data_IF_028826942241
#
_entry.id   IF_028826942241
#
_cell.length_a   1.000
_cell.length_b   1.000
_cell.length_c   1.000
_cell.angle_alpha   90.00
_cell.angle_beta   90.00
_cell.angle_gamma   90.00
#
_symmetry.space_group_name_H-M   'P 1'
#
loop_
_entity.id
_entity.type
_entity.pdbx_description
1 polymer ?
#
# COMPACT_ATOMS: atom_id res chain seq x y z
N UNK A 1 2.09 -24.50 -16.00
CA UNK A 1 0.41 -23.82 -15.46
C UNK A 1 -0.03 -23.63 -16.10
N UNK A 2 -1.48 -24.21 -16.45
CA UNK A 2 -2.51 -24.43 -17.61
C UNK A 2 -3.36 -22.64 -17.49
N UNK A 3 -2.89 -22.03 -18.64
CA UNK A 3 -3.57 -20.68 -18.70
C UNK A 3 -5.05 -20.81 -18.40
N UNK A 4 -5.60 -20.06 -17.38
CA UNK A 4 -7.13 -20.03 -17.28
C UNK A 4 -7.47 -19.48 -18.47
N UNK A 5 -8.19 -20.61 -19.46
CA UNK A 5 -8.80 -19.40 -20.59
C UNK A 5 -10.02 -18.98 -19.73
N UNK A 6 -10.29 -17.29 -20.17
CA UNK A 6 -11.42 -17.14 -19.60
C UNK A 6 -12.49 -17.17 -19.99
N UNK A 7 -13.51 -17.07 -18.77
CA UNK A 7 -15.44 -17.83 -19.14
C UNK A 7 -15.56 -17.94 -21.22
N UNK A 8 -16.42 -18.54 -20.83
CA UNK A 8 -16.72 -18.44 -22.53
C UNK A 8 -18.14 -17.09 -22.90
N UNK A 9 -16.83 -16.50 -24.03
CA UNK A 9 -18.17 -15.23 -23.71
C UNK A 9 -17.58 -13.78 -23.88
N UNK A 10 -16.12 -13.83 -23.17
CA UNK A 10 -15.23 -12.83 -22.62
C UNK A 10 -14.44 -12.57 -23.98
N UNK A 11 -14.28 -11.07 -24.67
CA UNK A 11 -13.40 -10.46 -25.22
C UNK A 11 -12.45 -11.10 -24.88
N UNK A 12 -11.21 -11.30 -25.50
CA UNK A 12 -9.74 -11.45 -24.83
C UNK A 12 -9.27 -9.98 -24.79
N UNK A 13 -9.48 -9.20 -25.55
CA UNK A 13 -8.64 -8.02 -25.61
C UNK A 13 -9.17 -6.63 -24.53
N UNK A 14 -10.09 -6.83 -24.36
CA UNK A 14 -11.13 -5.56 -23.34
C UNK A 14 -11.48 -6.46 -22.38
N UNK A 15 -11.59 -7.93 -21.91
CA UNK A 15 -12.00 -8.31 -20.96
C UNK A 15 -13.76 -8.52 -20.81
N UNK A 16 -14.60 -7.59 -21.81
CA UNK A 16 -15.57 -7.29 -21.90
C UNK A 16 -16.60 -8.94 -22.66
N UNK A 17 -17.68 -8.72 -21.28
CA UNK A 17 -18.56 -10.02 -21.61
C UNK A 17 -19.91 -9.54 -22.19
N UNK A 18 -20.39 -9.50 -23.04
CA UNK A 18 -21.42 -9.10 -23.80
C UNK A 18 -22.96 -9.13 -22.92
N UNK A 19 -23.21 -10.86 -22.62
CA UNK A 19 -23.83 -11.35 -21.55
C UNK A 19 -24.22 -10.64 -20.86
N UNK A 20 -23.12 -10.27 -19.88
CA UNK A 20 -23.31 -9.66 -18.45
C UNK A 20 -23.25 -8.39 -18.54
N UNK A 21 -22.73 -8.03 -19.47
CA UNK A 21 -22.02 -6.36 -18.96
C UNK A 21 -21.09 -6.21 -18.75
N UNK A 22 -20.21 -6.98 -18.39
CA UNK A 22 -19.19 -7.11 -17.04
C UNK A 22 -17.67 -7.16 -17.48
N UNK A 23 -16.92 -6.13 -17.38
CA UNK A 23 -15.45 -6.26 -17.76
C UNK A 23 -14.88 -7.50 -16.38
N UNK A 24 -13.78 -8.23 -17.04
CA UNK A 24 -13.06 -9.09 -16.17
C UNK A 24 -11.98 -8.66 -16.71
N UNK A 25 -10.90 -8.76 -15.39
CA UNK A 25 -9.39 -8.60 -15.98
C UNK A 25 -8.66 -9.26 -16.89
N UNK A 26 -8.26 -8.82 -17.26
CA UNK A 26 -6.78 -9.57 -18.48
C UNK A 26 -5.46 -10.23 -17.67
N UNK A 27 -5.24 -9.49 -16.30
CA UNK A 27 -4.33 -10.24 -16.15
C UNK A 27 -4.62 -11.37 -15.47
N UNK A 28 -2.97 -12.09 -15.04
CA UNK A 28 -2.92 -13.33 -15.16
C UNK A 28 -3.38 -13.75 -13.77
N UNK A 29 -4.26 -14.68 -13.38
CA UNK A 29 -4.66 -14.62 -11.92
C UNK A 29 -3.56 -15.43 -11.37
N UNK A 30 -2.50 -14.74 -10.16
CA UNK A 30 -2.14 -15.74 -9.22
C UNK A 30 -2.70 -16.17 -8.23
N UNK A 31 -2.55 -17.66 -7.55
CA UNK A 31 -3.49 -18.58 -7.26
C UNK A 31 -3.40 -17.93 -5.54
N UNK A 32 -4.74 -17.13 -5.57
CA UNK A 32 -5.11 -16.64 -4.00
C UNK A 32 -4.72 -17.71 -2.89
N UNK A 33 -4.52 -18.14 -1.50
CA UNK A 33 -4.22 -18.50 -0.78
C UNK A 33 -5.89 -18.93 -0.57
N UNK A 34 -5.96 -20.34 -0.38
CA UNK A 34 -7.59 -20.50 0.21
C UNK A 34 -8.14 -20.23 1.40
N UNK A 35 -9.51 -19.15 0.96
CA UNK A 35 -10.00 -18.87 2.50
C UNK A 35 -10.26 -19.25 3.86
N UNK A 36 -9.64 -21.07 3.55
CA UNK A 36 -9.70 -21.93 4.46
C UNK A 36 -8.06 -21.65 5.54
N UNK A 37 -7.34 -20.56 4.83
CA UNK A 37 -5.45 -21.22 5.02
C UNK A 37 -5.48 -19.81 6.16
N UNK A 38 -5.55 -20.12 7.98
CA UNK A 38 -5.36 -18.93 8.47
C UNK A 38 -3.77 -18.46 8.03
N UNK A 39 -4.10 -16.93 7.47
CA UNK A 39 -2.70 -16.22 7.46
C UNK A 39 -2.99 -14.97 7.68
N UNK A 40 -2.20 -14.04 8.36
CA UNK A 40 -2.17 -12.93 8.42
C UNK A 40 -1.58 -11.96 7.24
N UNK A 41 -2.06 -11.24 6.90
CA UNK A 41 -1.28 -9.89 5.64
C UNK A 41 0.58 -10.01 6.10
N UNK A 42 0.55 -9.72 7.41
CA UNK A 42 2.44 -9.42 7.89
C UNK A 42 3.25 -11.01 7.68
N UNK A 43 2.07 -12.20 7.60
CA UNK A 43 2.78 -13.90 7.93
C UNK A 43 3.17 -13.66 6.33
N UNK A 44 1.81 -13.56 5.66
CA UNK A 44 1.85 -13.73 3.96
C UNK A 44 2.70 -13.44 3.59
N UNK A 45 3.17 -11.98 3.75
CA UNK A 45 4.19 -10.63 3.18
C UNK A 45 5.71 -11.27 3.83
N UNK A 46 6.08 -11.81 4.68
CA UNK A 46 7.07 -12.37 5.54
C UNK A 46 7.67 -13.91 4.80
N UNK A 47 6.70 -14.31 4.55
CA UNK A 47 6.49 -16.06 3.34
C UNK A 47 6.90 -15.72 2.14
N UNK A 48 7.13 -14.57 1.65
CA UNK A 48 7.27 -14.53 0.39
C UNK A 48 8.82 -13.80 0.16
N UNK A 49 9.25 -13.82 1.21
CA UNK A 49 10.85 -13.04 1.27
C UNK A 49 11.41 -13.93 0.77
N UNK A 50 12.62 -13.76 0.21
CA UNK A 50 14.09 -15.16 -0.17
C UNK A 50 14.50 -15.68 0.81
N UNK A 51 14.78 -16.89 0.57
CA UNK A 51 16.15 -17.36 1.87
C UNK A 51 17.26 -17.56 0.82
N UNK A 52 18.68 -17.13 1.18
CA UNK A 52 18.70 -15.82 2.25
C UNK A 52 18.14 -14.76 2.38
N UNK A 53 17.83 -14.17 3.39
CA UNK A 53 17.21 -12.31 3.35
C UNK A 53 17.71 -11.89 2.45
N UNK A 54 16.83 -10.57 1.96
CA UNK A 54 17.96 -9.56 0.90
C UNK A 54 19.32 -9.19 1.89
N UNK A 55 20.61 -8.72 1.20
CA UNK A 55 21.32 -8.19 2.63
C UNK A 55 21.28 -7.11 2.37
N UNK A 56 20.26 -6.00 1.44
CA UNK A 56 20.53 -4.95 1.90
C UNK A 56 18.91 -4.37 2.82
N UNK A 57 19.13 -3.34 3.50
CA UNK A 57 18.47 -2.25 3.98
C UNK A 57 16.46 -2.61 3.84
N UNK A 58 15.80 -3.10 4.88
CA UNK A 58 14.12 -2.98 4.86
C UNK A 58 14.25 -1.84 4.83
N UNK A 59 14.29 -0.88 5.76
CA UNK A 59 13.78 0.37 5.98
C UNK A 59 15.01 1.29 6.16
N UNK A 60 14.80 2.65 5.65
CA UNK A 60 16.35 3.87 5.54
C UNK A 60 15.56 4.87 6.01
N UNK A 61 16.02 5.64 6.87
CA UNK A 61 15.32 7.22 7.37
C UNK A 61 15.93 7.97 6.17
N UNK A 62 15.28 8.62 5.44
CA UNK A 62 15.89 9.66 4.42
C UNK A 62 16.26 10.63 4.88
N UNK A 63 16.39 11.40 6.12
CA UNK A 63 16.95 12.40 6.63
C UNK A 63 18.38 11.94 7.61
N UNK A 64 18.54 11.13 8.33
CA UNK A 64 19.43 10.86 8.70
C UNK A 64 19.93 9.78 8.20
N UNK A 65 19.76 8.56 7.53
CA UNK A 65 19.74 7.54 7.28
C UNK A 65 20.36 6.42 7.62
N UNK A 66 19.86 6.14 8.97
CA UNK A 66 19.74 5.24 9.59
C UNK A 66 19.09 4.23 8.60
N UNK A 67 19.61 2.67 8.62
CA UNK A 67 19.08 1.96 8.20
C UNK A 67 18.54 0.68 8.65
N UNK A 68 17.68 -0.15 8.49
CA UNK A 68 17.11 -1.30 9.44
C UNK A 68 17.07 -2.73 8.44
N UNK A 69 18.33 -3.82 8.57
CA UNK A 69 17.70 -4.71 7.98
C UNK A 69 16.57 -5.87 7.95
N UNK A 70 16.57 -6.49 6.93
CA UNK A 70 15.44 -7.11 6.77
C UNK A 70 15.86 -8.41 8.12
N UNK A 71 16.66 -8.57 8.74
CA UNK A 71 16.75 -10.02 9.87
C UNK A 71 16.19 -9.08 11.41
N UNK A 72 17.04 -7.57 11.19
CA UNK A 72 16.43 -6.80 12.79
C UNK A 72 15.00 -6.40 12.69
N UNK A 73 14.51 -6.05 11.63
CA UNK A 73 13.10 -5.68 11.25
C UNK A 73 12.72 -7.16 11.17
N UNK A 74 12.31 -7.80 10.88
CA UNK A 74 11.44 -9.15 11.27
C UNK A 74 11.77 -9.45 12.87
N UNK A 75 12.78 -9.35 13.72
CA UNK A 75 13.45 -9.05 15.06
C UNK A 75 12.57 -8.30 15.78
N UNK A 76 12.60 -6.96 15.49
CA UNK A 76 12.19 -6.05 16.19
C UNK A 76 10.31 -6.45 15.96
N UNK A 77 9.73 -6.74 14.69
CA UNK A 77 8.66 -7.03 14.68
C UNK A 77 8.01 -8.41 15.56
N UNK A 78 9.07 -9.55 15.47
CA UNK A 78 8.68 -10.85 16.71
C UNK A 78 8.19 -9.89 17.88
N UNK A 79 9.56 -8.98 18.89
CA UNK A 79 9.89 -8.59 20.07
C UNK A 79 8.40 -7.85 19.99
N UNK A 80 7.91 -7.09 19.58
CA UNK A 80 7.35 -5.77 19.84
C UNK A 80 5.39 -6.93 19.45
N UNK A 81 5.43 -7.45 18.94
CA UNK A 81 4.61 -8.65 18.73
C UNK A 81 4.11 -9.37 20.42
N UNK A 82 5.55 -9.73 20.78
CA UNK A 82 5.51 -10.52 21.95
C UNK A 82 5.07 -9.55 23.30
N UNK A 83 5.89 -8.10 22.75
CA UNK A 83 5.21 -6.92 24.28
C UNK A 83 3.99 -6.96 24.35
N UNK A 84 3.32 -6.36 22.86
CA UNK A 84 1.77 -6.13 22.82
C UNK A 84 0.90 -7.61 23.08
N UNK A 85 1.85 -8.67 22.98
CA UNK A 85 0.53 -9.56 23.52
C UNK A 85 0.60 -9.97 24.85
N UNK A 86 1.74 -9.67 25.69
CA UNK A 86 1.88 -10.53 26.84
C UNK A 86 1.98 -9.10 28.00
N UNK A 87 2.47 -8.23 27.55
CA UNK A 87 2.71 -7.10 28.51
C UNK A 87 1.11 -5.75 28.13
N UNK A 88 0.67 -5.43 27.23
CA UNK A 88 -0.45 -4.71 26.69
C UNK A 88 -1.62 -5.59 27.24
N UNK A 89 -1.88 -6.70 26.46
CA UNK A 89 -2.96 -7.65 26.50
C UNK A 89 -3.89 -7.44 25.12
N UNK A 90 -3.02 -6.89 24.21
CA UNK A 90 -3.64 -6.65 22.75
C UNK A 90 -3.82 -8.11 21.95
N UNK A 91 -5.14 -8.40 21.55
CA UNK A 91 -5.85 -9.49 21.56
C UNK A 91 -6.30 -9.55 19.23
N UNK A 92 -6.43 -10.98 19.03
CA UNK A 92 -7.12 -10.67 17.87
C UNK A 92 -8.27 -10.10 18.14
N UNK A 93 -8.82 -9.34 16.67
CA UNK A 93 -9.87 -8.14 16.35
C UNK A 93 -9.84 -7.12 17.67
N UNK A 94 -9.17 -6.77 18.65
CA UNK A 94 -8.73 -5.73 18.68
C UNK A 94 -8.26 -4.49 17.82
N UNK A 95 -8.48 -3.23 18.10
CA UNK A 95 -8.33 -1.96 16.66
C UNK A 95 -6.93 -1.09 17.98
N UNK A 96 -5.58 -1.18 16.75
CA UNK A 96 -5.14 -0.70 17.78
C UNK A 96 -4.50 1.10 17.17
N UNK A 97 -5.19 2.19 17.05
CA UNK A 97 -5.02 3.62 16.56
C UNK A 97 -3.77 4.01 17.06
N UNK A 98 -2.97 4.07 15.33
CA UNK A 98 -1.60 4.61 15.26
C UNK A 98 -1.57 6.24 14.89
N UNK A 99 -1.06 6.74 15.63
CA UNK A 99 -1.46 8.30 15.06
C UNK A 99 0.33 8.54 15.04
N UNK A 100 0.91 9.08 13.97
CA UNK A 100 2.55 9.00 13.46
C UNK A 100 2.36 9.48 12.59
N UNK A 101 3.64 10.24 12.11
CA UNK A 101 4.14 10.46 11.01
C UNK A 101 5.05 9.55 10.26
N UNK A 102 5.43 9.16 9.44
CA UNK A 102 6.26 8.22 8.99
C UNK A 102 7.81 8.22 9.46
N UNK A 103 7.29 6.80 10.20
CA UNK A 103 8.63 6.66 10.92
C UNK A 103 9.35 5.12 11.00
N UNK A 104 10.75 4.90 11.21
CA UNK A 104 11.55 3.57 11.17
C UNK A 104 10.07 2.31 12.08
N UNK A 105 9.69 2.87 13.12
CA UNK A 105 8.49 2.21 14.42
C UNK A 105 7.61 2.18 13.86
N UNK A 106 6.99 2.86 12.41
CA UNK A 106 5.68 2.63 11.84
C UNK A 106 5.47 1.41 11.56
N UNK A 107 6.24 0.67 10.37
CA UNK A 107 6.20 -0.46 9.67
C UNK A 107 6.73 -1.65 11.18
N UNK A 108 7.40 -1.60 12.03
CA UNK A 108 7.32 -2.41 12.77
C UNK A 108 6.17 -2.88 13.69
N UNK A 109 5.66 -1.28 13.60
CA UNK A 109 4.37 -1.86 14.74
C UNK A 109 3.19 -2.30 14.13
N UNK A 110 2.74 -1.68 12.62
CA UNK A 110 1.98 -2.04 12.16
C UNK A 110 1.74 -3.97 11.78
N UNK A 111 3.47 -4.24 11.58
CA UNK A 111 3.76 -5.72 11.03
C UNK A 111 3.00 -6.76 12.19
N UNK A 112 3.53 -5.58 13.58
CA UNK A 112 3.49 -6.52 14.78
C UNK A 112 1.80 -6.47 15.07
N UNK A 113 0.94 -5.51 14.94
CA UNK A 113 -0.26 -5.62 15.41
C UNK A 113 -1.10 -6.84 14.29
N UNK A 114 -0.29 -6.36 12.81
CA UNK A 114 -1.28 -7.64 12.41
C UNK A 114 -0.62 -9.01 12.46
N UNK A 115 0.20 -8.98 13.19
CA UNK A 115 0.63 -10.71 13.17
C UNK A 115 0.18 -11.39 14.24
N UNK A 116 -0.18 -10.45 15.58
CA UNK A 116 -1.55 -11.38 16.23
C UNK A 116 -2.61 -11.07 15.83
N UNK A 117 -2.88 -10.16 15.00
CA UNK A 117 -4.70 -10.31 14.44
C UNK A 117 -5.04 -9.08 14.96
N UNK A 118 -4.36 -8.41 15.74
CA UNK A 118 -4.98 -6.60 15.65
C UNK A 118 -5.11 -6.12 14.21
N UNK A 119 -6.23 -5.25 14.18
CA UNK A 119 -6.48 -4.26 12.76
C UNK A 119 -5.64 -2.90 13.55
N UNK A 120 -4.92 -2.49 12.40
CA UNK A 120 -4.31 -1.61 12.69
C UNK A 120 -4.36 -0.23 12.06
N UNK A 121 -5.53 1.18 12.83
CA UNK A 121 -6.18 1.81 12.54
C UNK A 121 -4.62 3.13 12.47
N UNK A 122 -4.25 3.54 11.27
CA UNK A 122 -3.09 4.58 11.06
C UNK A 122 -4.29 5.76 10.56
N UNK A 123 -3.92 6.71 11.30
CA UNK A 123 -4.54 8.39 11.20
C UNK A 123 -3.60 9.46 11.33
N UNK A 124 -3.90 10.50 10.80
CA UNK A 124 -3.33 11.69 10.47
C UNK A 124 -2.71 12.31 11.39
N UNK A 125 -1.23 12.60 11.93
CA UNK A 125 -0.70 13.33 13.03
C UNK A 125 -1.69 14.40 13.22
N UNK A 126 -1.71 14.99 12.01
CA UNK A 126 -2.11 16.82 11.94
C UNK A 126 -3.71 16.67 12.00
N UNK A 127 -4.89 15.78 12.56
CA UNK A 127 -6.26 15.76 12.61
C UNK A 127 -5.54 16.56 14.18
N UNK A 128 -6.94 17.31 14.34
CA UNK A 128 -7.58 18.04 15.48
C UNK A 128 -8.28 16.98 16.44
N UNK A 129 -8.07 17.68 17.63
CA UNK A 129 -8.82 16.43 18.92
C UNK A 129 -10.28 16.14 18.72
N UNK A 130 -11.17 16.91 17.94
CA UNK A 130 -12.43 16.23 17.32
C UNK A 130 -12.45 14.91 16.43
N UNK A 131 -11.51 15.45 15.16
CA UNK A 131 -11.53 13.95 14.75
C UNK A 131 -11.26 12.95 15.06
N UNK A 132 -9.60 13.30 16.36
CA UNK A 132 -9.73 12.20 17.01
C UNK A 132 -10.35 11.03 17.42
N UNK A 133 -11.21 12.28 18.15
CA UNK A 133 -12.55 11.47 19.08
C UNK A 133 -13.74 11.22 18.10
N UNK A 134 -14.02 11.23 16.67
CA UNK A 134 -14.47 11.20 15.85
C UNK A 134 -13.89 9.52 15.45
N UNK A 135 -12.63 9.73 15.31
CA UNK A 135 -12.22 8.24 14.32
C UNK A 135 -12.40 7.42 15.31
N UNK A 136 -12.01 7.64 16.81
CA UNK A 136 -12.31 6.84 18.42
C UNK A 136 -13.93 6.26 18.35
N UNK A 137 -14.50 6.78 18.24
CA UNK A 137 -15.82 6.72 18.11
C UNK A 137 -16.29 5.14 17.09
N UNK A 138 -15.29 5.62 15.96
CA UNK A 138 -16.08 4.87 14.78
C UNK A 138 -15.63 3.71 15.28
N UNK A 139 -13.77 3.40 15.46
CA UNK A 139 -13.31 2.32 15.25
C UNK A 139 -13.44 1.49 16.75
N UNK A 140 -13.76 2.37 17.53
CA UNK A 140 -13.26 1.66 18.90
C UNK A 140 -11.65 1.18 19.17
N UNK A 141 -10.53 1.49 19.58
CA UNK A 141 -10.08 1.08 19.28
C UNK A 141 -9.50 0.46 20.86
N UNK A 142 -8.93 -0.52 21.36
CA UNK A 142 -8.39 -0.65 22.53
C UNK A 142 -7.26 -0.02 22.96
N UNK A 143 -6.41 0.23 22.24
CA UNK A 143 -4.97 0.96 22.68
C UNK A 143 -4.97 1.62 21.28
N UNK A 144 -4.51 3.07 21.79
CA UNK A 144 -3.40 3.76 20.88
C UNK A 144 -1.96 3.99 20.83
N UNK A 145 -1.36 4.12 19.77
CA UNK A 145 0.38 4.55 19.87
C UNK A 145 0.17 5.92 19.23
N UNK A 146 1.15 6.78 19.58
CA UNK A 146 1.04 7.80 19.05
C UNK A 146 2.25 8.93 20.07
N UNK A 147 2.94 9.50 18.68
CA UNK A 147 4.14 10.13 18.79
C UNK A 147 3.70 11.38 20.14
N UNK A 148 4.93 11.62 20.67
CA UNK A 148 4.85 12.52 22.12
C UNK A 148 4.19 13.97 22.34
N UNK A 149 4.27 14.59 20.33
CA UNK A 149 3.36 15.95 19.74
C UNK A 149 1.93 15.79 19.80
N UNK A 150 1.20 14.56 19.65
CA UNK A 150 -0.01 14.62 19.57
C UNK A 150 -0.86 13.63 20.63
N UNK A 151 -0.04 12.93 21.08
CA UNK A 151 -0.74 12.30 22.05
C UNK A 151 -1.64 12.75 23.03
N UNK A 152 -1.49 13.92 23.51
CA UNK A 152 -2.36 14.75 24.53
C UNK A 152 -3.81 15.43 23.87
N UNK A 153 -3.64 15.03 22.38
CA UNK A 153 -4.78 15.37 21.96
C UNK A 153 -6.02 14.32 21.90
N UNK A 154 -5.59 13.11 21.97
CA UNK A 154 -6.79 11.98 22.41
C UNK A 154 -7.29 12.29 23.27
N UNK A 155 -8.60 11.30 22.97
CA UNK A 155 -9.60 11.09 24.47
C UNK A 155 -8.53 10.51 25.57
N UNK A 156 -8.88 11.25 26.88
CA UNK A 156 -8.12 10.39 27.86
C UNK A 156 -8.65 9.40 28.42
N UNK A 157 -9.95 8.67 28.19
CA UNK A 157 -10.37 7.53 27.94
C UNK A 157 -9.86 6.36 27.18
N UNK A 158 -8.81 6.81 26.57
CA UNK A 158 -8.37 5.92 25.75
C UNK A 158 -6.47 5.34 26.36
N UNK A 159 -6.64 4.42 26.38
CA UNK A 159 -5.45 4.02 26.53
C UNK A 159 -3.99 4.45 25.72
N UNK A 160 -3.15 5.22 26.12
CA UNK A 160 -2.41 5.95 24.68
C UNK A 160 -0.53 5.48 25.01
N UNK A 161 -0.32 4.41 24.41
CA UNK A 161 1.04 4.56 24.71
C UNK A 161 1.89 5.18 23.76
N UNK A 162 3.26 5.78 24.29
CA UNK A 162 3.81 7.20 23.42
C UNK A 162 5.26 6.22 22.85
N UNK A 163 4.81 6.58 21.74
CA UNK A 163 6.24 5.73 20.42
C UNK A 163 7.36 6.98 21.05
N UNK A 164 8.26 5.97 21.05
CA UNK A 164 9.59 6.60 21.66
C UNK A 164 9.79 6.73 23.00
N UNK A 165 8.62 6.34 23.91
CA UNK A 165 8.91 6.30 25.48
C UNK A 165 9.63 4.95 26.05
N UNK A 166 9.72 5.00 27.28
CA UNK A 166 10.19 4.01 28.12
C UNK A 166 9.61 2.94 28.53
N UNK A 167 8.05 2.71 27.93
CA UNK A 167 7.14 2.01 28.02
C UNK A 167 6.89 1.39 26.72
N UNK A 168 7.38 2.38 25.88
CA UNK A 168 6.99 1.63 24.31
C UNK A 168 8.65 0.93 24.23
N UNK A 169 9.64 1.29 24.37
CA UNK A 169 11.06 0.71 24.71
C UNK A 169 10.57 -0.88 25.32
N UNK A 170 10.24 -0.79 26.51
CA UNK A 170 10.06 -2.16 27.21
C UNK A 170 9.23 -2.95 26.23
N UNK A 171 7.93 -2.67 25.70
CA UNK A 171 7.17 -3.25 24.89
C UNK A 171 8.27 -3.76 23.28
N UNK A 172 9.39 -3.20 22.96
CA UNK A 172 10.14 -3.59 22.04
C UNK A 172 10.98 -4.23 22.28
N UNK A 173 11.63 -4.49 23.95
CA UNK A 173 12.66 -5.02 23.91
C UNK A 173 12.94 -6.98 23.79
N UNK A 174 13.83 -7.30 22.76
CA UNK A 174 13.99 -8.25 22.70
C UNK A 174 14.62 -9.40 23.89
N UNK A 175 14.42 -9.43 25.07
CA UNK A 175 14.78 -9.93 26.50
C UNK A 175 13.76 -9.80 27.26
N UNK A 176 12.27 -9.35 27.11
CA UNK A 176 11.19 -9.28 28.22
C UNK A 176 10.24 -10.15 27.31
N UNK A 177 10.01 -10.87 25.99
CA UNK A 177 8.64 -10.78 26.27
C UNK A 177 8.94 -12.22 25.38
N UNK A 178 7.90 -13.32 25.63
CA UNK A 178 7.80 -14.80 24.77
C UNK A 178 7.19 -14.89 23.38
N UNK A 179 7.85 -15.26 22.33
CA UNK A 179 6.41 -14.65 21.42
C UNK A 179 5.02 -15.10 21.63
N UNK A 180 4.24 -14.65 20.44
CA UNK A 180 3.02 -14.36 21.11
C UNK A 180 2.38 -15.79 20.65
N UNK A 181 1.73 -16.96 21.73
CA UNK A 181 1.03 -18.29 20.78
C UNK A 181 0.52 -18.10 19.44
N UNK A 182 0.61 -19.03 18.89
CA UNK A 182 0.11 -18.85 17.13
C UNK A 182 -1.11 -18.81 17.69
N UNK A 183 -1.95 -17.83 16.73
CA UNK A 183 -3.23 -17.26 16.83
C UNK A 183 -3.65 -17.81 15.30
N UNK A 184 -4.33 -18.74 15.36
CA UNK A 184 -5.45 -19.11 14.20
C UNK A 184 -6.71 -17.72 13.60
N UNK A 185 -5.84 -16.56 12.83
CA UNK A 185 -6.39 -15.56 12.08
C UNK A 185 -6.87 -15.75 11.21
N UNK A 186 -8.24 -15.68 11.18
CA UNK A 186 -9.21 -15.85 9.66
C UNK A 186 -8.27 -14.71 8.36
N UNK A 187 -8.39 -15.52 7.37
CA UNK A 187 -8.13 -13.77 6.01
C UNK A 187 -9.46 -12.73 5.93
N UNK A 188 -10.57 -13.72 6.31
CA UNK A 188 -11.76 -12.58 6.32
C UNK A 188 -12.22 -11.52 7.73
N UNK A 189 -10.73 -11.89 8.90
CA UNK A 189 -10.91 -10.73 9.94
C UNK A 189 -10.16 -9.55 9.74
N UNK A 190 -10.71 -8.72 10.10
CA UNK A 190 -10.23 -7.08 9.94
C UNK A 190 -8.26 -7.23 10.05
N UNK A 191 -7.68 -6.82 9.72
CA UNK A 191 -6.38 -6.38 9.16
C UNK A 191 -6.07 -4.79 9.56
N UNK A 192 -6.95 -4.19 9.09
CA UNK A 192 -6.63 -2.51 9.17
C UNK A 192 -8.19 -2.40 9.14
N UNK A 193 -8.41 -0.31 9.83
CA UNK A 193 -9.93 0.21 9.76
C UNK A 193 -8.68 1.71 9.31
N UNK A 194 -9.08 1.55 7.78
CA UNK A 194 -8.87 3.65 7.45
C UNK A 194 -9.78 3.98 7.35
N UNK A 195 -9.48 5.64 6.91
CA UNK A 195 -10.67 6.58 7.13
C UNK A 195 -10.85 7.10 5.52
N UNK A 196 -11.55 7.16 5.18
CA UNK A 196 -12.23 7.73 3.51
C UNK A 196 -12.92 9.11 3.92
N UNK A 197 -12.72 10.48 3.39
CA UNK A 197 -13.63 11.54 3.65
C UNK A 197 -15.02 11.26 3.13
N UNK A 198 -15.66 9.77 2.89
CA UNK A 198 -16.90 9.76 2.24
C UNK A 198 -17.54 10.96 1.03
N UNK A 199 -18.25 10.30 0.49
CA UNK A 199 -19.00 11.78 -0.49
C UNK A 199 -20.02 12.42 0.21
N UNK A 200 -20.44 12.03 1.44
CA UNK A 200 -21.05 12.61 2.65
C UNK A 200 -20.86 13.91 2.91
N UNK A 201 -19.08 14.24 3.22
CA UNK A 201 -18.03 14.76 4.15
C UNK A 201 -17.94 14.64 5.22
N UNK A 202 -19.02 13.54 5.75
CA UNK A 202 -18.10 12.80 6.91
C UNK A 202 -16.87 11.81 6.81
N UNK A 203 -16.17 11.65 7.82
CA UNK A 203 -14.97 10.38 7.52
C UNK A 203 -15.72 9.48 8.17
N UNK A 204 -15.26 7.98 7.42
CA UNK A 204 -15.91 6.76 7.55
C UNK A 204 -14.76 6.10 7.71
N UNK A 205 -14.84 4.92 8.76
CA UNK A 205 -14.23 3.68 9.15
C UNK A 205 -14.66 3.10 7.78
N UNK A 206 -12.91 2.26 7.21
CA UNK A 206 -13.54 1.54 6.07
C UNK A 206 -12.87 0.43 6.86
N UNK A 207 -13.15 -1.16 7.09
CA UNK A 207 -12.76 -2.36 7.37
C UNK A 207 -11.70 -2.87 6.18
N UNK A 208 -10.49 -3.12 6.46
CA UNK A 208 -9.96 -3.71 5.17
C UNK A 208 -9.69 -5.09 6.07
N UNK A 209 -9.96 -6.37 5.05
CA UNK A 209 -9.88 -7.83 5.97
C UNK A 209 -8.20 -8.37 5.82
N UNK A 210 -7.51 -9.54 6.29
CA UNK A 210 -6.26 -9.64 5.85
C UNK A 210 -6.18 -10.05 4.05
N UNK A 211 -7.10 -10.88 4.06
CA UNK A 211 -7.55 -11.05 2.64
C UNK A 211 -7.87 -10.23 1.72
N UNK A 212 -7.94 -9.04 1.68
CA UNK A 212 -7.92 -7.66 0.56
C UNK A 212 -6.30 -7.59 0.71
N UNK A 213 -5.70 -7.19 2.11
CA UNK A 213 -4.07 -7.12 1.74
C UNK A 213 -3.61 -7.97 1.10
N UNK A 214 -3.77 -9.23 0.95
CA UNK A 214 -3.04 -10.85 0.45
C UNK A 214 -3.31 -10.53 -0.57
N UNK A 215 -4.76 -10.36 -1.47
CA UNK A 215 -5.12 -10.08 -2.39
C UNK A 215 -4.15 -9.18 -3.21
N UNK A 216 -4.01 -8.13 -2.52
CA UNK A 216 -3.09 -6.87 -3.40
C UNK A 216 -1.91 -7.01 -3.67
N UNK A 217 -1.32 -7.76 -2.63
CA UNK A 217 0.16 -8.39 -2.38
C UNK A 217 0.39 -9.14 -3.96
N UNK A 218 -1.00 -10.31 -3.78
CA UNK A 218 -0.20 -11.63 -4.92
C UNK A 218 -0.81 -10.25 -7.18
N UNK A 219 -1.56 -9.45 -6.47
CA UNK A 219 -1.72 -8.44 -7.99
C UNK A 219 -0.58 -7.81 -8.35
N UNK A 220 0.06 -7.33 -7.48
CA UNK A 220 1.39 -6.67 -7.53
C UNK A 220 2.47 -7.78 -8.29
N UNK A 221 2.70 -8.37 -7.66
CA UNK A 221 3.36 -10.03 -7.95
C UNK A 221 3.15 -10.22 -9.29
N UNK A 222 2.04 -10.41 -9.32
CA UNK A 222 1.92 -10.77 -10.90
C UNK A 222 2.30 -10.00 -11.93
N UNK A 223 1.59 -8.47 -11.59
CA UNK A 223 2.34 -7.85 -12.44
C UNK A 223 4.36 -7.58 -13.16
N UNK A 224 4.76 -8.14 -11.76
CA UNK A 224 5.95 -8.39 -11.49
C UNK A 224 6.40 -9.35 -12.11
N UNK A 225 6.17 -9.99 -11.69
CA UNK A 225 6.57 -12.18 -12.61
C UNK A 225 6.46 -11.82 -14.13
N UNK A 226 5.08 -10.56 -14.59
CA UNK A 226 5.21 -10.41 -16.29
C UNK A 226 5.98 -9.97 -16.32
N UNK A 227 6.51 -8.91 -15.97
CA UNK A 227 7.36 -7.82 -16.50
C UNK A 227 8.59 -8.40 -16.11
N UNK A 228 9.08 -9.07 -15.47
CA UNK A 228 10.39 -9.76 -15.26
C UNK A 228 10.56 -11.10 -16.19
N UNK A 229 9.76 -11.48 -16.61
CA UNK A 229 9.87 -12.72 -17.74
C UNK A 229 9.67 -11.82 -19.20
N UNK A 230 8.84 -11.22 -19.44
CA UNK A 230 8.79 -9.73 -20.62
C UNK A 230 10.52 -9.54 -20.78
N UNK A 231 10.62 -8.73 -19.63
CA UNK A 231 12.19 -8.49 -19.72
C UNK A 231 13.15 -9.54 -20.27
N UNK A 232 13.07 -10.85 -19.74
CA UNK A 232 13.71 -12.41 -19.84
C UNK A 232 13.53 -12.40 -21.45
N UNK A 233 12.64 -12.64 -21.61
CA UNK A 233 12.04 -13.17 -23.32
C UNK A 233 12.43 -12.37 -24.34
N UNK A 234 12.88 -10.43 -23.68
CA UNK A 234 13.36 -10.19 -24.74
C UNK A 234 15.02 -9.89 -24.73
N UNK A 235 15.28 -10.59 -23.93
CA UNK A 235 16.87 -10.62 -23.55
C UNK A 235 17.79 -9.46 -22.90
N UNK A 236 16.44 -8.57 -21.98
CA UNK A 236 17.12 -7.42 -21.19
C UNK A 236 17.65 -7.80 -20.09
N UNK A 237 18.07 -7.26 -19.64
CA UNK A 237 19.31 -7.47 -17.79
C UNK A 237 18.06 -7.50 -17.26
N UNK A 238 17.79 -7.91 -16.05
CA UNK A 238 17.01 -7.67 -14.74
C UNK A 238 16.64 -6.39 -14.15
N UNK A 239 16.01 -5.92 -13.46
CA UNK A 239 15.92 -4.91 -12.98
C UNK A 239 16.42 -4.49 -11.93
N UNK A 240 17.23 -3.67 -11.49
CA UNK A 240 18.05 -3.30 -10.12
C UNK A 240 16.88 -3.96 -8.95
N UNK A 241 17.47 -3.73 -8.15
CA UNK A 241 16.69 -4.22 -6.65
C UNK A 241 15.69 -2.94 -6.29
N UNK A 242 14.32 -2.50 -6.21
CA UNK A 242 13.33 -1.85 -6.42
C UNK A 242 14.10 -1.31 -4.84
N UNK A 243 14.26 0.15 -4.71
CA UNK A 243 14.16 1.13 -3.97
C UNK A 243 13.09 2.03 -3.68
N UNK A 244 12.13 2.16 -2.86
CA UNK A 244 10.89 2.85 -2.99
C UNK A 244 11.10 3.77 -1.71
N UNK A 245 10.95 5.50 -2.09
CA UNK A 245 10.83 6.45 -1.73
C UNK A 245 9.42 6.48 -1.24
N UNK A 246 9.26 6.89 0.08
CA UNK A 246 7.74 7.16 0.87
C UNK A 246 7.53 8.69 0.87
N UNK A 247 7.22 9.26 0.20
CA UNK A 247 6.89 10.88 -0.07
C UNK A 247 5.32 10.79 0.66
N UNK A 248 4.80 9.78 0.48
CA UNK A 248 2.96 9.44 1.06
C UNK A 248 3.21 9.26 2.84
N UNK A 249 1.97 9.63 3.22
CA UNK A 249 1.85 9.50 4.33
C UNK A 249 1.39 8.25 4.34
N UNK A 250 1.88 6.75 5.26
CA UNK A 250 1.54 5.52 5.93
C UNK A 250 0.13 5.85 6.47
N UNK A 251 -0.22 6.24 6.36
CA UNK A 251 -1.63 6.50 7.36
C UNK A 251 -2.40 6.55 5.89
N UNK A 252 -2.23 6.76 5.03
CA UNK A 252 -3.22 7.00 3.61
C UNK A 252 -3.26 5.74 3.11
N UNK A 253 -4.10 5.22 2.53
CA UNK A 253 -4.39 3.73 1.78
C UNK A 253 -2.84 3.88 0.72
N UNK A 254 -2.87 4.52 0.28
CA UNK A 254 -1.74 4.48 -1.08
C UNK A 254 -0.03 4.02 -0.29
N UNK A 255 0.25 5.00 1.08
CA UNK A 255 1.30 4.77 1.62
C UNK A 255 1.33 3.27 2.17
N UNK A 256 0.12 3.15 2.83
CA UNK A 256 -0.13 1.48 3.33
C UNK A 256 0.10 0.57 2.95
N UNK A 257 -0.65 0.52 1.42
CA UNK A 257 -0.36 -0.46 0.78
C UNK A 257 1.21 -0.66 -0.22
N UNK A 258 1.88 0.54 -0.27
CA UNK A 258 2.92 0.38 -0.91
C UNK A 258 3.46 -0.32 0.29
N UNK A 259 3.83 -0.14 1.69
CA UNK A 259 4.52 -0.09 2.83
C UNK A 259 4.73 -1.95 2.93
N UNK A 260 3.21 -2.29 2.51
CA UNK A 260 3.04 -3.92 2.96
C UNK A 260 3.71 -4.64 1.44
N UNK A 261 3.54 -4.00 0.00
CA UNK A 261 4.12 -4.81 -1.20
C UNK A 261 5.45 -4.10 -1.00
N UNK A 262 6.03 -3.29 -0.41
CA UNK A 262 7.69 -3.08 -0.41
C UNK A 262 7.97 -4.16 0.50
N UNK A 263 7.70 -4.74 1.61
CA UNK A 263 7.96 -5.69 2.50
C UNK A 263 7.49 -7.51 1.77
N UNK A 264 6.73 -7.09 0.78
CA UNK A 264 6.25 -8.75 0.39
C UNK A 264 6.97 -9.36 -0.69
N UNK A 265 7.68 -7.96 -1.60
CA UNK A 265 8.54 -8.22 -2.84
C UNK A 265 10.19 -7.99 -2.24
N UNK A 266 10.52 -7.86 -0.85
CA UNK A 266 11.76 -7.50 -0.11
C UNK A 266 12.38 -6.39 -0.45
N UNK A 267 12.13 -5.47 -0.93
CA UNK A 267 12.43 -4.35 -1.28
C UNK A 267 12.58 -2.93 -0.32
N UNK A 268 13.60 -2.00 -0.35
CA UNK A 268 13.97 -0.99 0.34
C UNK A 268 13.03 0.16 0.88
N UNK A 269 12.59 0.23 1.74
CA UNK A 269 11.51 1.77 2.05
C UNK A 269 12.55 2.56 2.76
N UNK A 270 12.47 3.81 1.69
CA UNK A 270 13.11 5.03 2.34
C UNK A 270 12.17 5.47 2.99
N UNK A 271 11.80 5.98 3.75
CA UNK A 271 11.01 6.62 4.65
C UNK A 271 10.86 8.07 4.72
N UNK A 272 10.18 8.87 4.41
CA UNK A 272 9.88 10.09 4.78
C UNK A 272 9.01 10.95 5.25
N UNK A 273 9.33 11.41 6.98
CA UNK A 273 8.62 12.07 7.88
C UNK A 273 7.41 12.76 7.12
N UNK A 274 8.13 13.68 6.62
CA UNK A 274 7.10 14.50 5.53
C UNK A 274 7.80 15.17 4.39
N UNK A 275 6.74 14.98 3.51
CA UNK A 275 7.21 15.95 1.86
C UNK A 275 7.45 16.64 2.15
N UNK A 276 9.05 17.11 1.26
CA UNK A 276 9.51 17.94 0.93
C UNK A 276 10.54 17.46 0.06
N UNK A 277 10.24 18.54 -1.03
CA UNK A 277 10.60 18.20 -2.54
C UNK A 277 11.82 18.24 -3.16
N UNK A 278 12.78 19.02 -2.16
CA UNK A 278 14.38 19.78 -2.66
C UNK A 278 14.77 18.09 -1.33
N UNK A 279 14.39 17.57 0.05
CA UNK A 279 14.54 16.71 0.11
C UNK A 279 14.52 14.91 -0.70
N UNK A 280 13.81 15.11 -0.89
CA UNK A 280 12.58 14.26 -1.99
C UNK A 280 14.02 13.67 -2.97
N UNK A 281 14.13 14.90 -3.77
CA UNK A 281 15.44 14.62 -4.79
C UNK A 281 16.63 14.21 -4.70
N UNK A 282 17.00 15.02 -2.94
CA UNK A 282 18.13 14.51 -1.93
C UNK A 282 18.26 12.98 -2.22
N UNK A 283 17.26 12.40 -1.59
CA UNK A 283 17.05 11.33 -1.35
C UNK A 283 16.83 10.00 -2.58
N UNK A 284 16.44 10.57 -3.63
CA UNK A 284 16.72 9.58 -4.94
C UNK A 284 17.80 9.63 -5.05
N UNK A 285 18.99 10.52 -5.53
CA UNK A 285 19.99 10.73 -5.51
C UNK A 285 20.99 9.98 -4.62
N UNK A 286 20.68 10.51 -3.50
CA UNK A 286 21.55 9.37 -2.42
C UNK A 286 21.65 8.00 -2.48
N UNK A 287 19.81 6.93 -2.37
CA UNK A 287 19.77 5.87 -1.94
C UNK A 287 19.58 5.20 -3.12
N UNK A 288 19.49 6.42 -4.55
CA UNK A 288 19.15 5.49 -5.73
C UNK A 288 17.94 4.81 -5.85
N UNK A 289 17.29 5.95 -5.47
CA UNK A 289 15.97 5.65 -5.77
C UNK A 289 15.39 4.93 -6.92
N UNK A 290 14.40 3.67 -6.84
CA UNK A 290 13.98 3.16 -8.31
C UNK A 290 12.57 3.72 -8.97
N UNK A 291 11.82 3.45 -7.62
CA UNK A 291 10.38 3.65 -7.81
C UNK A 291 9.66 5.16 -6.57
N UNK A 292 9.31 5.77 -7.05
CA UNK A 292 8.49 7.03 -6.57
C UNK A 292 6.88 6.94 -6.60
N UNK A 293 6.40 6.24 -5.71
CA UNK A 293 5.01 6.72 -5.50
C UNK A 293 4.27 8.54 -5.08
N UNK A 294 4.00 8.97 -6.03
CA UNK A 294 3.34 10.31 -5.93
C UNK A 294 1.98 10.11 -6.65
N UNK A 295 1.74 11.35 -6.20
CA UNK A 295 0.69 12.67 -6.55
C UNK A 295 0.73 13.23 -7.95
N UNK A 296 0.04 13.82 -8.76
CA UNK A 296 -0.15 14.35 -9.76
C UNK A 296 1.10 15.48 -10.04
N UNK A 297 0.65 16.77 -8.61
CA UNK A 297 1.64 17.74 -8.22
C UNK A 297 3.21 17.73 -8.17
N UNK A 298 3.36 16.47 -8.02
CA UNK A 298 4.87 16.29 -7.70
C UNK A 298 5.73 16.27 -9.13
N UNK A 299 5.16 15.38 -10.32
CA UNK A 299 5.39 15.47 -11.47
C UNK A 299 5.72 17.43 -12.09
N UNK A 300 4.20 18.15 -11.74
CA UNK A 300 4.12 19.68 -12.09
C UNK A 300 5.61 20.20 -11.16
N UNK A 301 6.07 19.78 -10.47
CA UNK A 301 7.36 20.26 -9.24
C UNK A 301 8.32 20.07 -10.11
N UNK A 302 8.38 18.44 -10.54
CA UNK A 302 10.11 18.05 -11.05
C UNK A 302 10.08 18.82 -12.58
N UNK A 303 9.00 18.59 -13.55
CA UNK A 303 9.11 19.83 -14.41
C UNK A 303 8.74 20.54 -14.61
N UNK A 304 9.18 21.60 -13.50
CA UNK A 304 9.28 23.10 -13.49
C UNK A 304 10.86 23.59 -12.79
N UNK A 305 11.51 22.28 -12.02
CA UNK A 305 12.53 22.62 -11.20
C UNK A 305 13.71 22.83 -11.65
N UNK A 306 14.91 23.46 -12.16
CA UNK A 306 15.95 23.09 -12.75
C UNK A 306 16.81 22.07 -11.78
N UNK A 307 16.42 22.13 -10.37
CA UNK A 307 17.41 21.19 -9.50
C UNK A 307 16.85 20.17 -9.95
N UNK A 308 15.89 19.36 -10.32
CA UNK A 308 15.50 18.25 -10.40
C UNK A 308 15.96 17.74 -11.92
N UNK A 309 16.64 18.58 -12.88
CA UNK A 309 16.95 18.54 -13.85
C UNK A 309 18.62 18.18 -14.39
N UNK A 310 18.75 19.16 -13.33
CA UNK A 310 20.52 18.92 -12.57
C UNK A 310 21.27 18.25 -11.62
N UNK A 311 20.25 17.26 -10.89
CA UNK A 311 20.57 16.07 -10.02
C UNK A 311 20.72 15.12 -10.80
N UNK A 312 21.45 14.08 -10.14
CA UNK A 312 21.26 12.67 -11.18
C UNK A 312 20.49 11.54 -10.47
N UNK A 313 19.31 11.46 -11.29
CA UNK A 313 18.03 10.88 -11.10
C UNK A 313 18.17 9.93 -11.99
N UNK A 314 19.38 9.45 -12.65
CA UNK A 314 19.25 8.16 -13.45
C UNK A 314 18.86 6.91 -12.40
N UNK A 315 18.74 6.71 -11.19
CA UNK A 315 18.19 5.24 -10.60
C UNK A 315 16.69 5.57 -10.95
N UNK A 316 16.20 6.53 -10.61
CA UNK A 316 14.66 6.59 -10.48
C UNK A 316 13.83 5.81 -12.05
N UNK A 317 13.38 4.96 -11.89
CA UNK A 317 13.09 4.06 -13.34
C UNK A 317 11.41 4.82 -13.16
N UNK A 318 10.83 4.56 -12.43
CA UNK A 318 9.50 4.40 -12.18
C UNK A 318 8.49 5.51 -11.58
N UNK A 319 7.62 6.35 -11.62
CA UNK A 319 7.03 6.83 -11.15
C UNK A 319 5.63 6.09 -10.81
N UNK A 320 4.97 6.11 -9.82
CA UNK A 320 3.46 5.62 -9.53
C UNK A 320 2.66 6.31 -9.21
N UNK A 321 1.40 6.99 -10.20
CA UNK A 321 1.04 8.06 -9.79
C UNK A 321 -0.50 7.36 -9.62
N UNK A 322 -1.53 7.91 -8.63
CA UNK A 322 -2.57 7.68 -8.00
C UNK A 322 -3.00 8.64 -7.20
N UNK A 323 -3.87 8.62 -6.55
CA UNK A 323 -4.98 9.72 -5.82
C UNK A 323 -5.37 10.71 -6.61
N UNK A 324 -5.23 11.47 -7.78
CA UNK A 324 -5.74 12.30 -8.35
C UNK A 324 -5.79 11.60 -9.95
N UNK A 325 -6.33 12.35 -10.58
CA UNK A 325 -6.48 12.80 -12.02
C UNK A 325 -5.33 13.04 -12.94
N UNK A 326 -4.44 12.49 -13.92
CA UNK A 326 -3.06 13.26 -14.04
C UNK A 326 -3.70 13.72 -15.70
N UNK A 327 -3.65 14.80 -16.04
CA UNK A 327 -3.99 15.15 -17.25
C UNK A 327 -2.76 14.92 -18.00
N UNK A 328 -3.29 14.63 -19.44
CA UNK A 328 -2.46 13.79 -20.57
C UNK A 328 -1.55 15.24 -20.72
N UNK A 329 -1.88 16.52 -20.99
CA UNK A 329 -0.63 17.41 -21.68
C UNK A 329 0.78 17.54 -20.08
N UNK A 330 0.42 16.99 -18.98
CA UNK A 330 1.38 17.14 -17.99
C UNK A 330 2.14 15.49 -18.00
N UNK A 331 1.32 14.87 -18.40
CA UNK A 331 2.19 13.32 -18.63
C UNK A 331 3.14 13.53 -19.90
N UNK A 332 2.84 13.81 -21.31
CA UNK A 332 3.77 14.24 -22.21
C UNK A 332 4.59 15.30 -21.78
N UNK A 333 4.44 16.18 -21.11
CA UNK A 333 5.38 17.49 -20.78
C UNK A 333 6.82 16.29 -19.81
N UNK A 334 5.80 15.74 -19.01
CA UNK A 334 6.74 14.95 -18.07
C UNK A 334 7.87 14.36 -18.90
N UNK A 335 7.46 13.10 -19.57
CA UNK A 335 7.63 12.43 -20.72
C UNK A 335 8.87 13.08 -21.75
N UNK A 336 8.65 14.18 -21.87
CA UNK A 336 9.64 14.97 -22.62
C UNK A 336 10.89 15.72 -21.93
N UNK A 337 10.80 15.65 -20.43
CA UNK A 337 11.93 16.44 -20.12
C UNK A 337 12.61 14.99 -19.09
N UNK A 338 11.48 14.18 -18.68
CA UNK A 338 12.29 12.70 -18.08
C UNK A 338 12.42 11.44 -19.20
N UNK A 339 12.75 11.13 -19.82
CA UNK A 339 12.47 10.33 -20.90
C UNK A 339 12.51 9.15 -20.48
N UNK A 340 13.66 8.83 -19.21
CA UNK A 340 14.11 7.56 -19.13
C UNK A 340 13.18 7.09 -18.21
N UNK A 341 12.38 8.06 -17.34
CA UNK A 341 11.69 7.99 -16.31
C UNK A 341 9.92 7.29 -16.34
N UNK A 342 9.48 5.81 -16.63
CA UNK A 342 8.22 5.53 -16.41
C UNK A 342 7.09 6.52 -15.75
N UNK A 343 5.89 6.84 -15.98
CA UNK A 343 4.83 6.95 -15.42
C UNK A 343 3.77 5.99 -15.19
N UNK A 344 4.03 5.39 -14.24
CA UNK A 344 2.67 3.88 -13.82
C UNK A 344 1.41 4.81 -13.56
N UNK A 345 0.40 4.69 -13.92
CA UNK A 345 -0.74 5.52 -13.39
C UNK A 345 -1.67 4.17 -12.78
N UNK A 346 -2.30 4.23 -11.60
CA UNK A 346 -3.33 3.25 -11.10
C UNK A 346 -4.83 4.01 -10.70
N UNK A 347 -5.38 3.42 -10.65
CA UNK A 347 -6.74 3.83 -9.73
C UNK A 347 -7.14 2.94 -8.52
N UNK A 348 -7.68 3.45 -7.48
CA UNK A 348 -7.73 2.22 -6.28
C UNK A 348 -8.39 3.48 -5.30
N UNK A 349 -9.32 3.20 -4.18
CA UNK A 349 -10.19 3.99 -3.30
C UNK A 349 -9.88 3.54 -2.14
N UNK A 350 -10.19 3.94 -0.81
CA UNK A 350 -9.83 2.99 1.01
C UNK A 350 -10.84 1.88 0.74
N UNK A 351 -12.19 1.66 0.25
CA UNK A 351 -13.03 1.01 0.11
C UNK A 351 -12.31 -0.18 -0.92
N UNK A 352 -11.32 0.33 -1.76
CA UNK A 352 -10.66 -1.66 -2.63
C UNK A 352 -9.36 -1.38 -2.05
N UNK A 353 -9.35 -1.02 -0.79
CA UNK A 353 -8.06 -1.51 -0.27
C UNK A 353 -6.82 -0.79 -0.94
N UNK A 354 -6.74 0.11 -1.65
CA UNK A 354 -5.81 1.00 -2.46
C UNK A 354 -5.58 0.84 -4.34
N UNK A 355 -5.81 -0.41 -4.44
CA UNK A 355 -5.44 -0.65 -5.94
C UNK A 355 -6.46 -1.14 -6.53
N UNK A 356 -7.15 -1.09 -7.99
CA UNK A 356 -8.47 -1.81 -8.62
C UNK A 356 -7.55 -1.89 -10.00
N UNK A 357 -6.99 -1.33 -10.71
CA UNK A 357 -6.50 -0.88 -12.14
C UNK A 357 -5.44 0.04 -11.98
N UNK A 358 -4.57 -0.74 -13.31
CA UNK A 358 -3.05 -0.36 -12.95
C UNK A 358 -2.31 -0.28 -14.67
N UNK A 359 -1.83 0.37 -14.93
CA UNK A 359 -0.87 0.82 -16.14
C UNK A 359 0.39 -0.61 -16.05
N UNK A 360 0.66 -1.50 -16.84
CA UNK A 360 1.91 -2.23 -16.59
C UNK A 360 2.54 -2.03 -17.78
N UNK A 361 3.87 -2.05 -17.86
CA UNK A 361 4.75 -2.26 -18.78
C UNK A 361 4.44 -0.96 -20.00
N UNK A 362 5.89 -0.84 -21.32
CA UNK A 362 5.63 0.45 -21.55
C UNK A 362 4.52 1.00 -22.74
N UNK A 363 3.57 -0.59 -23.26
CA UNK A 363 2.87 -0.39 -23.94
C UNK A 363 1.64 0.10 -23.20
N UNK A 364 0.94 0.28 -22.03
CA UNK A 364 0.23 0.41 -21.41
C UNK A 364 0.57 1.95 -20.70
N UNK A 365 1.58 1.98 -20.44
CA UNK A 365 2.59 3.43 -19.59
C UNK A 365 1.92 4.81 -20.67
N UNK A 366 1.97 4.61 -21.98
CA UNK A 366 2.19 5.42 -23.37
C UNK A 366 0.38 5.40 -23.66
N UNK A 367 -0.33 4.48 -22.78
CA UNK A 367 -2.13 5.34 -23.10
C UNK A 367 -2.37 6.34 -22.23
N UNK A 368 -2.01 7.68 -22.60
CA UNK A 368 -2.11 8.89 -21.79
C UNK A 368 -3.70 8.95 -21.41
N UNK A 369 -3.98 9.28 -20.19
CA UNK A 369 -5.10 9.41 -19.64
C UNK A 369 -5.77 8.42 -19.23
N UNK A 370 -5.40 7.20 -19.58
CA UNK A 370 -5.77 6.02 -18.93
C UNK A 370 -4.90 5.60 -17.53
N UNK A 371 -6.00 5.11 -16.74
CA UNK A 371 -5.79 4.13 -15.27
C UNK A 371 -5.35 2.58 -15.38
N UNK A 372 -5.12 2.31 -16.71
CA UNK A 372 -4.40 1.00 -17.11
C UNK A 372 -5.59 -0.40 -17.08
N UNK A 373 -5.01 -1.17 -16.86
CA UNK A 373 -6.12 -2.46 -17.03
C UNK A 373 -6.77 -2.98 -15.13
N UNK A 374 -8.04 -3.02 -15.39
CA UNK A 374 -7.91 -4.25 -14.17
C UNK A 374 -7.26 -5.24 -13.57
N UNK A 375 -6.96 -5.08 -12.46
CA UNK A 375 -6.17 -6.13 -11.24
C UNK A 375 -6.43 -7.25 -11.76
N UNK A 376 -5.47 -8.19 -10.92
CA UNK A 376 -5.77 -9.75 -11.19
C UNK A 376 -7.22 -10.09 -10.39
N UNK A 377 -8.18 -10.57 -10.77
CA UNK A 377 -9.54 -11.15 -9.72
C UNK A 377 -10.45 -9.72 -9.75
N UNK A 378 -10.11 -8.74 -10.18
CA UNK A 378 -10.97 -7.65 -10.30
C UNK A 378 -12.04 -7.78 -11.51
N UNK A 379 -13.33 -7.26 -11.46
CA UNK A 379 -14.32 -6.89 -12.60
C UNK A 379 -14.99 -5.68 -12.46
N UNK A 380 -15.28 -5.00 -13.40
CA UNK A 380 -15.66 -4.02 -13.19
C UNK A 380 -17.13 -4.26 -14.30
N UNK A 381 -18.21 -2.81 -13.36
CA UNK A 381 -19.24 -2.39 -14.74
C UNK A 381 -18.79 -1.17 -14.80
N UNK A 382 -19.58 -0.60 -15.79
CA UNK A 382 -19.45 0.79 -16.25
C UNK A 382 -21.47 1.32 -16.24
N UNK A 383 -21.74 1.66 -15.27
CA UNK A 383 -23.46 1.51 -15.20
C UNK A 383 -23.86 2.98 -15.41
N UNK A 384 -25.31 3.14 -16.06
CA UNK A 384 -25.80 4.42 -16.16
C UNK A 384 -26.54 5.14 -14.64
N UNK A 385 -25.60 6.19 -14.08
CA UNK A 385 -26.78 6.89 -12.87
C UNK A 385 -27.50 7.07 -13.04
N UNK A 386 -28.36 7.02 -14.02
CA UNK A 386 -29.99 7.45 -13.89
C UNK A 386 -30.78 6.41 -14.13
N UNK A 387 -30.01 5.41 -15.08
CA UNK A 387 -31.27 4.18 -15.38
C UNK A 387 -30.56 2.83 -14.65
N UNK A 388 -29.72 2.91 -13.79
CA UNK A 388 -28.98 1.73 -13.26
C UNK A 388 -28.29 0.51 -14.54
N UNK A 389 -28.43 0.83 -16.19
CA UNK A 389 -28.31 -0.02 -16.67
C UNK A 389 -26.83 0.01 -16.86
N UNK A 390 -26.31 -1.37 -17.20
CA UNK A 390 -24.74 -1.52 -17.62
C UNK A 390 -24.28 -1.54 -18.84
N UNK A 391 -23.51 -0.39 -19.26
CA UNK A 391 -23.01 0.14 -20.07
C UNK A 391 -22.21 -0.74 -21.09
N UNK A 392 -21.82 -0.74 -22.27
CA UNK A 392 -20.30 -1.46 -22.91
C UNK A 392 -19.07 -0.43 -23.52
N UNK A 393 -18.18 -1.00 -23.74
CA UNK A 393 -17.04 -0.35 -24.18
C UNK A 393 -17.24 1.02 -24.74
N UNK A 394 -16.45 2.36 -24.31
CA UNK A 394 -16.70 3.34 -25.24
C UNK A 394 -17.77 4.21 -24.35
N UNK A 395 -18.61 3.61 -23.61
CA UNK A 395 -19.31 4.57 -22.89
C UNK A 395 -19.21 5.28 -21.87
N UNK A 396 -20.05 6.42 -21.29
CA UNK A 396 -19.09 6.63 -20.07
C UNK A 396 -20.45 6.39 -18.76
N UNK A 397 -20.23 6.84 -17.30
CA UNK A 397 -20.45 6.14 -16.37
C UNK A 397 -20.45 5.72 -15.05
N UNK A 398 -21.00 5.57 -14.24
CA UNK A 398 -20.06 5.49 -12.79
C UNK A 398 -19.56 3.73 -13.00
N UNK A 399 -18.25 3.87 -12.37
CA UNK A 399 -17.35 2.87 -12.08
C UNK A 399 -18.25 1.90 -11.11
N UNK A 400 -18.75 0.68 -11.37
CA UNK A 400 -18.99 -0.22 -10.46
C UNK A 400 -17.80 -1.49 -10.33
N UNK A 401 -17.04 -1.77 -9.20
CA UNK A 401 -16.33 -2.96 -9.11
C UNK A 401 -16.40 -3.82 -7.94
N UNK A 402 -16.05 -5.27 -8.29
CA UNK A 402 -16.01 -6.64 -7.91
C UNK A 402 -14.63 -7.12 -7.55
N UNK A 403 -14.31 -7.65 -6.44
CA UNK A 403 -12.88 -8.90 -6.40
C UNK A 403 -12.47 -8.28 -4.70
N UNK A 404 -11.63 -9.25 -4.55
CA UNK A 404 -11.24 -9.80 -3.77
C UNK A 404 -10.00 -8.52 -2.70
N UNK A 405 -10.43 -7.83 -3.23
CA UNK A 405 -9.55 -6.38 -2.79
C UNK A 405 -10.64 -5.10 -2.16
N UNK A 406 -11.82 -5.42 -2.33
CA UNK A 406 -12.84 -4.59 -2.19
C UNK A 406 -13.31 -4.52 -0.27
N UNK A 407 -13.30 -3.52 0.58
CA UNK A 407 -13.75 -3.67 2.02
C UNK A 407 -14.48 -4.80 2.27
N UNK A 408 -14.59 -5.11 3.49
CA UNK A 408 -15.63 -5.96 4.59
C UNK A 408 -16.57 -4.89 4.06
N UNK A 409 -18.15 -5.45 3.58
CA UNK A 409 -19.47 -5.03 3.68
C UNK A 409 -19.75 -4.65 5.63
N UNK A 410 -20.62 -3.62 5.69
CA UNK A 410 -20.75 -3.17 7.06
C UNK A 410 -21.41 -4.60 8.44
#
# INVERSE_FOLDING_TARGET
MAEQRPPAGIDPRSGFCAATRTFHSLRQFATLPPDSLPATAAAYAFSLLTSPLPDRPALVDAANGIAVSYPSFLAAVRSLAGGLWSALGVRPGDVALVVSPSRLEIPVLDFALMSIGAAVSPVNPASTAEEFAHMVALSRPAVAFAVPEVAAKLPRSLRCVVIGSDEYARLSSAGGASPPPPVAVKQSDTAAVLYSSGTTGRVKAVAVAHRNLIALICAHRDNREKMEKEAAEAGEQPLPPTVTLFPLPLFHVFGFMMLLRSVAMGETAVLMERFDFGAALRAIERYRVTLLPAAPPVLVAMIKSEEARRRDLSSLLVIGIGGAPLGREVAERFAAVFPDIELVQGYGLTESSGSVSSTVGPEETKVYGSVGKLASHMEAKIVDPATGEALGPGQRGELWIRGPVIMKGK
#
